data_IF_451731809295
#
_entry.id   IF_451731809295
#
_cell.length_a   1.000
_cell.length_b   1.000
_cell.length_c   1.000
_cell.angle_alpha   90.00
_cell.angle_beta   90.00
_cell.angle_gamma   90.00
#
_symmetry.space_group_name_H-M   'P 1'
#
loop_
_entity.id
_entity.type
_entity.pdbx_description
1 polymer ?
#
# COMPACT_ATOMS: atom_id res chain seq x y z
N UNK A 1 14.54 7.76 12.66
CA UNK A 1 14.44 7.65 10.96
C UNK A 1 14.19 9.11 10.81
N UNK A 2 15.27 9.57 9.36
CA UNK A 2 14.32 10.54 9.37
C UNK A 2 13.50 11.08 8.14
N UNK A 3 12.88 12.10 8.60
CA UNK A 3 11.37 12.33 7.04
C UNK A 3 11.56 11.81 5.85
N UNK A 4 12.61 12.06 5.55
CA UNK A 4 13.45 12.16 3.99
C UNK A 4 13.40 10.74 3.83
N UNK A 5 14.12 10.05 4.70
CA UNK A 5 14.33 8.49 4.45
C UNK A 5 13.20 8.12 3.77
N UNK A 6 12.21 7.99 4.41
CA UNK A 6 11.06 7.42 4.29
C UNK A 6 10.48 7.46 3.13
N UNK A 7 10.07 8.61 2.36
CA UNK A 7 9.75 9.39 1.22
C UNK A 7 10.80 8.24 0.36
N UNK A 8 11.88 8.72 0.27
CA UNK A 8 13.08 7.42 -0.63
C UNK A 8 12.49 5.89 -0.31
N UNK A 9 12.70 5.37 0.99
CA UNK A 9 12.55 4.26 0.86
C UNK A 9 11.19 3.52 0.08
N UNK A 10 10.36 4.52 0.11
CA UNK A 10 8.66 3.92 -0.71
C UNK A 10 9.04 4.36 -2.28
N UNK A 11 9.65 5.32 -2.68
CA UNK A 11 9.72 5.98 -4.11
C UNK A 11 11.00 4.66 -4.36
N UNK A 12 11.59 4.42 -3.76
CA UNK A 12 12.55 3.05 -4.77
C UNK A 12 11.58 1.76 -4.23
N UNK A 13 11.00 1.32 -3.30
CA UNK A 13 10.21 -0.02 -3.65
C UNK A 13 9.00 0.17 -4.12
N UNK A 14 8.27 1.26 -4.54
CA UNK A 14 7.51 1.54 -4.84
C UNK A 14 7.25 2.09 -6.38
N UNK A 15 8.47 1.97 -6.75
CA UNK A 15 8.40 2.32 -7.96
C UNK A 15 7.64 1.76 -9.61
N UNK A 16 7.50 0.86 -8.88
CA UNK A 16 6.31 -0.20 -10.39
C UNK A 16 5.31 0.71 -10.18
N UNK A 17 4.72 1.14 -9.39
CA UNK A 17 3.43 2.21 -9.26
C UNK A 17 3.28 3.09 -11.00
N UNK A 18 4.20 3.98 -10.83
CA UNK A 18 4.89 5.08 -12.13
C UNK A 18 5.39 4.05 -12.99
N UNK A 19 6.00 3.02 -12.46
CA UNK A 19 6.83 2.47 -14.09
C UNK A 19 5.63 1.55 -14.80
N UNK A 20 5.32 0.91 -13.94
CA UNK A 20 4.42 -0.45 -14.78
C UNK A 20 2.99 -0.07 -14.81
N UNK A 21 2.26 0.85 -13.99
CA UNK A 21 1.20 1.50 -13.80
C UNK A 21 0.69 2.45 -14.18
N UNK A 22 1.08 3.58 -14.12
CA UNK A 22 0.99 4.63 -15.05
C UNK A 22 0.73 5.57 -13.56
N UNK A 23 0.92 5.43 -11.76
CA UNK A 23 0.72 5.96 -11.34
C UNK A 23 1.37 7.20 -11.24
N UNK A 24 1.17 8.81 -11.29
CA UNK A 24 1.59 9.50 -10.41
C UNK A 24 1.43 9.89 -8.94
N UNK A 25 2.93 10.01 -8.47
CA UNK A 25 2.48 10.69 -7.30
C UNK A 25 2.95 12.06 -6.96
N UNK A 26 0.78 11.96 -6.13
CA UNK A 26 0.46 13.42 -6.09
C UNK A 26 0.73 13.84 -4.42
N UNK A 27 1.14 13.52 -3.53
CA UNK A 27 1.37 13.76 -2.58
C UNK A 27 2.70 13.37 -1.31
N UNK A 28 3.55 14.03 -0.80
CA UNK A 28 4.58 13.42 -0.18
C UNK A 28 4.55 13.83 1.34
N UNK A 29 3.91 13.75 2.33
CA UNK A 29 4.25 14.52 3.45
C UNK A 29 5.23 13.54 4.37
N UNK A 30 6.08 13.90 5.79
CA UNK A 30 7.02 13.29 6.35
C UNK A 30 6.74 11.95 6.58
N UNK A 31 5.44 11.45 6.50
CA UNK A 31 4.98 9.64 7.16
C UNK A 31 3.51 9.12 5.77
N UNK A 32 3.93 9.71 5.22
CA UNK A 32 2.86 9.42 3.84
C UNK A 32 3.64 9.32 2.75
N UNK A 33 3.11 9.12 1.68
CA UNK A 33 3.43 8.93 0.30
C UNK A 33 2.22 8.68 -0.53
N UNK A 34 1.11 9.46 -1.56
CA UNK A 34 0.36 9.43 -1.89
C UNK A 34 0.58 8.98 -3.96
N UNK A 35 0.23 8.05 -4.27
CA UNK A 35 0.30 7.68 -5.78
C UNK A 35 -1.17 7.74 -6.19
N UNK A 36 -1.76 8.61 -7.25
CA UNK A 36 -2.97 8.36 -8.33
C UNK A 36 -2.82 7.67 -9.76
N UNK A 37 -3.55 6.96 -10.22
CA UNK A 37 -3.71 6.65 -11.18
C UNK A 37 -5.30 7.44 -11.64
N UNK A 38 -5.66 6.90 -12.76
CA UNK A 38 -7.40 7.75 -12.95
C UNK A 38 -7.99 7.37 -12.13
N UNK A 39 -8.40 5.67 -11.92
CA UNK A 39 -9.32 4.99 -11.26
C UNK A 39 -8.89 4.73 -9.65
N UNK A 40 -7.44 4.44 -9.67
CA UNK A 40 -7.10 4.07 -8.37
C UNK A 40 -6.43 5.08 -7.41
N UNK A 41 -6.41 4.92 -6.28
CA UNK A 41 -4.98 5.36 -5.08
C UNK A 41 -4.61 4.64 -4.53
N UNK A 42 -3.23 4.61 -4.39
CA UNK A 42 -2.24 4.04 -3.84
C UNK A 42 -1.92 4.80 -2.37
N UNK A 43 -1.77 4.64 -0.88
CA UNK A 43 -0.67 5.33 -0.35
C UNK A 43 -0.44 4.69 1.06
N UNK A 44 1.30 4.83 0.78
CA UNK A 44 1.94 3.88 1.97
C UNK A 44 2.42 4.77 3.22
N UNK A 45 1.59 4.78 3.88
CA UNK A 45 2.15 5.52 5.08
C UNK A 45 2.85 4.75 6.16
N UNK A 46 3.25 5.69 7.43
CA UNK A 46 4.26 4.98 8.32
C UNK A 46 3.66 5.64 9.86
N UNK A 47 3.24 4.89 10.55
CA UNK A 47 2.17 5.20 11.62
C UNK A 47 3.30 5.63 13.00
N UNK A 48 2.67 6.18 13.58
CA UNK A 48 3.67 7.25 15.27
C UNK A 48 3.95 5.34 16.17
N UNK A 49 2.97 4.71 15.39
CA UNK A 49 3.24 2.95 16.69
C UNK A 49 4.16 2.17 15.66
N UNK A 50 4.83 2.94 14.43
CA UNK A 50 6.08 1.80 13.04
C UNK A 50 5.42 1.17 12.58
N UNK A 51 3.91 1.19 12.78
CA UNK A 51 3.52 0.50 11.46
C UNK A 51 3.82 0.58 10.05
N UNK A 52 4.16 0.30 9.41
CA UNK A 52 4.20 0.50 7.60
C UNK A 52 2.37 0.04 7.06
N UNK A 53 1.87 0.69 6.95
CA UNK A 53 0.40 0.23 5.92
C UNK A 53 0.40 0.88 4.78
N UNK A 54 -0.17 -0.10 3.24
CA UNK A 54 -0.33 0.17 2.07
C UNK A 54 -2.12 0.42 2.39
N UNK A 55 -2.87 1.72 2.02
CA UNK A 55 -4.07 2.00 2.00
C UNK A 55 -4.48 2.10 0.23
N UNK A 56 -5.48 1.56 0.36
CA UNK A 56 -6.35 2.07 -0.85
C UNK A 56 -7.45 2.21 -1.61
N UNK A 57 -8.18 3.16 -2.23
CA UNK A 57 -9.16 3.62 -2.96
C UNK A 57 -9.34 3.52 -4.14
N UNK A 58 -10.98 4.18 -4.36
CA UNK A 58 -10.99 4.11 -5.96
C UNK A 58 -10.83 6.18 -6.14
N UNK A 59 -10.41 6.42 -7.49
CA UNK A 59 -10.42 7.45 -7.58
C UNK A 59 -12.07 8.21 -8.22
N UNK A 60 -12.62 8.78 -8.56
CA UNK A 60 -12.83 9.58 -7.34
C UNK A 60 -13.20 8.68 -5.97
N UNK A 61 -12.95 9.06 -4.15
CA UNK A 61 -12.95 8.22 -3.25
C UNK A 61 -13.73 7.70 -3.00
N UNK A 62 -14.44 6.04 -2.71
CA UNK A 62 -15.19 5.57 -2.77
C UNK A 62 -14.96 4.62 -1.20
N UNK A 63 -14.49 3.76 -1.60
CA UNK A 63 -14.00 3.18 0.25
C UNK A 63 -12.77 2.35 0.37
N UNK A 64 -12.29 2.99 1.30
CA UNK A 64 -11.00 3.14 1.44
C UNK A 64 -10.62 1.88 2.27
N UNK A 65 -9.64 1.21 1.80
CA UNK A 65 -9.36 -0.21 2.62
C UNK A 65 -7.84 0.05 2.79
N UNK A 66 -7.32 -0.89 4.53
CA UNK A 66 -5.73 -1.35 3.77
C UNK A 66 -5.63 -2.59 3.23
N UNK A 67 -4.57 -3.09 2.22
CA UNK A 67 -3.94 -4.00 1.46
C UNK A 67 -4.09 -4.91 1.96
N UNK A 68 -4.20 -5.31 3.93
CA UNK A 68 -3.82 -6.12 4.38
C UNK A 68 -5.50 -7.10 4.35
N UNK A 69 -6.37 -6.07 4.12
CA UNK A 69 -7.82 -6.35 4.33
C UNK A 69 -7.77 -7.06 3.05
N UNK A 70 -7.67 -6.61 2.05
CA UNK A 70 -8.18 -7.27 0.49
C UNK A 70 -7.07 -8.62 0.71
N UNK A 71 -5.71 -8.94 1.15
CA UNK A 71 -4.83 -9.86 1.58
C UNK A 71 -6.08 -11.49 2.73
N UNK A 72 -6.75 -10.65 3.46
CA UNK A 72 -6.90 -11.55 4.54
C UNK A 72 -8.46 -12.17 3.93
N UNK A 73 -9.42 -11.10 2.81
CA UNK A 73 -10.56 -11.81 2.31
C UNK A 73 -10.04 -12.35 0.89
N UNK A 74 -9.06 -12.43 0.45
CA UNK A 74 -8.94 -12.88 -0.77
C UNK A 74 -7.55 -14.36 -0.72
N UNK A 75 -6.74 -14.25 -0.04
CA UNK A 75 -5.39 -14.52 -0.14
C UNK A 75 -4.86 -14.45 1.47
N UNK A 76 -5.91 -15.25 2.60
CA UNK A 76 -5.70 -15.59 4.24
C UNK A 76 -4.01 -15.96 4.60
N UNK A 77 -3.43 -17.09 3.77
CA UNK A 77 -2.33 -17.73 4.19
C UNK A 77 -1.45 -16.36 3.98
N UNK A 78 -1.22 -15.79 2.96
CA UNK A 78 -0.46 -14.65 2.79
C UNK A 78 -0.28 -13.81 3.45
N UNK A 79 -1.99 -12.86 4.01
CA UNK A 79 -1.92 -11.93 5.03
C UNK A 79 -1.26 -12.57 5.84
N UNK A 80 -1.61 -14.22 6.17
CA UNK A 80 -1.24 -14.85 8.01
C UNK A 80 0.62 -14.50 7.85
N UNK A 81 0.73 -14.74 6.84
CA UNK A 81 2.45 -15.21 6.42
C UNK A 81 3.03 -14.15 6.58
N UNK A 82 2.65 -12.63 6.02
CA UNK A 82 2.96 -11.08 6.40
C UNK A 82 3.08 -10.76 7.61
N UNK A 83 2.45 -11.04 8.34
CA UNK A 83 2.33 -10.68 9.81
C UNK A 83 2.41 -8.82 9.96
N UNK A 84 2.22 -8.92 11.22
CA UNK A 84 2.54 -7.39 11.70
C UNK A 84 3.78 -7.07 12.43
N UNK A 85 4.74 -6.17 11.80
CA UNK A 85 5.85 -6.19 12.21
C UNK A 85 5.81 -4.92 12.58
N UNK A 86 6.97 -4.24 13.61
CA UNK A 86 6.85 -3.43 14.19
C UNK A 86 8.47 -2.69 13.67
N UNK A 87 8.47 -1.67 12.72
CA UNK A 87 9.61 -1.17 12.33
C UNK A 87 10.19 0.00 13.49
N UNK A 88 11.00 0.26 14.29
CA UNK A 88 11.83 1.21 15.10
C UNK A 88 12.64 1.71 14.28
N UNK A 89 13.38 1.12 13.24
CA UNK A 89 14.73 2.37 12.63
C UNK A 89 14.27 1.64 11.01
N UNK A 90 15.54 2.58 10.44
CA UNK A 90 15.57 2.79 9.07
C UNK A 90 15.78 1.44 8.30
N UNK A 91 16.39 0.78 9.08
CA UNK A 91 16.46 -0.82 8.41
C UNK A 91 15.21 -1.73 8.09
N UNK A 92 14.61 -1.92 9.39
CA UNK A 92 13.18 -2.28 9.60
C UNK A 92 11.96 -1.83 8.68
N UNK A 93 12.02 -0.04 8.64
CA UNK A 93 10.93 0.32 7.42
C UNK A 93 10.99 -0.28 6.39
N UNK A 94 12.33 0.08 6.11
CA UNK A 94 12.87 -0.41 4.77
C UNK A 94 12.27 -2.18 4.42
N UNK A 95 12.87 -3.16 4.91
CA UNK A 95 12.30 -4.40 5.00
C UNK A 95 10.99 -4.61 4.99
N UNK A 96 9.74 -3.65 6.01
CA UNK A 96 8.57 -3.82 5.64
C UNK A 96 8.07 -3.45 4.43
N UNK A 97 8.51 -2.33 4.18
CA UNK A 97 7.93 -1.41 2.77
C UNK A 97 8.59 -2.44 1.59
N UNK A 98 9.47 -3.08 1.56
CA UNK A 98 10.24 -4.09 0.57
C UNK A 98 8.99 -5.83 0.73
N UNK A 99 8.75 -6.08 1.58
CA UNK A 99 7.25 -7.04 1.83
C UNK A 99 6.34 -6.86 1.09
N UNK A 100 5.86 -5.32 2.04
CA UNK A 100 4.83 -4.91 0.91
C UNK A 100 4.48 -4.40 -0.21
N UNK A 101 5.69 -3.86 -0.56
CA UNK A 101 5.69 -3.67 -1.88
C UNK A 101 5.62 -4.95 -2.95
N UNK A 102 6.06 -6.11 -2.18
CA UNK A 102 6.16 -7.80 -3.07
C UNK A 102 4.65 -8.01 -3.29
N UNK A 103 4.28 -7.93 -2.05
CA UNK A 103 3.11 -8.71 -1.93
C UNK A 103 1.87 -7.44 -2.44
N UNK A 104 2.45 -6.63 -2.73
CA UNK A 104 0.84 -5.44 -3.75
C UNK A 104 1.12 -6.14 -5.11
N UNK A 105 2.86 -6.08 -6.04
CA UNK A 105 3.19 -6.56 -7.31
C UNK A 105 2.50 -7.88 -7.28
N UNK A 106 2.78 -8.79 -6.47
CA UNK A 106 2.30 -10.28 -6.71
C UNK A 106 0.80 -10.41 -6.64
N UNK A 107 0.01 -10.22 -5.71
CA UNK A 107 -1.25 -10.36 -5.03
C UNK A 107 -2.37 -9.26 -5.90
N UNK A 108 -1.90 -7.79 -5.47
CA UNK A 108 -2.64 -6.54 -5.63
C UNK A 108 -2.82 -6.43 -7.52
N UNK A 109 -2.39 -7.22 -7.93
CA UNK A 109 -2.45 -6.57 -9.49
C UNK A 109 -4.20 -6.20 -10.36
N UNK A 110 -5.27 -7.00 -9.63
CA UNK A 110 -6.31 -6.27 -9.83
C UNK A 110 -6.47 -5.18 -9.26
N UNK A 111 -6.52 -4.83 -7.96
CA UNK A 111 -6.57 -3.80 -7.84
C UNK A 111 -6.00 -2.67 -8.53
N UNK A 112 -4.74 -2.67 -8.34
CA UNK A 112 -3.99 -1.39 -9.35
C UNK A 112 -4.29 -1.58 -11.11
N UNK A 113 -4.89 -2.56 -11.76
CA UNK A 113 -5.78 -2.56 -12.49
C UNK A 113 -7.15 -2.19 -12.28
N UNK A 114 -7.70 -1.70 -11.30
CA UNK A 114 -8.83 -1.17 -10.97
C UNK A 114 -10.66 -2.52 -11.27
N UNK A 115 -10.12 -3.51 -10.87
CA UNK A 115 -11.03 -4.61 -11.38
C UNK A 115 -12.19 -3.98 -10.51
N UNK A 116 -13.33 -4.17 -11.19
CA UNK A 116 -14.73 -2.99 -10.35
C UNK A 116 -15.05 -3.80 -9.41
N UNK A 117 -15.43 -5.27 -9.64
CA UNK A 117 -15.93 -6.62 -9.12
C UNK A 117 -14.98 -6.58 -7.64
N UNK A 118 -13.83 -6.87 -7.70
CA UNK A 118 -13.18 -6.73 -6.60
C UNK A 118 -13.09 -5.42 -5.62
N UNK A 119 -13.16 -4.50 -6.51
CA UNK A 119 -13.52 -3.11 -5.47
C UNK A 119 -14.97 -3.04 -4.86
N UNK A 120 -15.67 -3.27 -5.37
CA UNK A 120 -16.98 -3.74 -5.57
C UNK A 120 -17.39 -4.76 -3.95
N UNK A 121 -16.49 -5.80 -3.96
CA UNK A 121 -16.57 -6.73 -2.75
C UNK A 121 -15.92 -6.33 -1.87
N UNK A 122 -14.78 -5.56 -1.69
CA UNK A 122 -14.38 -4.86 -1.18
C UNK A 122 -15.17 -3.79 0.15
N UNK A 123 -15.83 -3.24 -0.42
CA UNK A 123 -16.68 -2.07 0.29
C UNK A 123 -18.03 -3.34 1.40
N UNK A 124 -18.05 -4.24 0.98
CA UNK A 124 -18.70 -5.65 2.09
C UNK A 124 -17.42 -6.02 3.24
N UNK A 125 -16.23 -5.60 3.16
CA UNK A 125 -15.46 -5.70 4.70
C UNK A 125 -15.61 -4.80 5.25
N UNK A 126 -15.27 -4.84 6.55
CA UNK A 126 -15.05 -3.86 7.47
C UNK A 126 -13.65 -3.97 7.89
N UNK A 127 -12.84 -2.83 8.67
CA UNK A 127 -12.19 -3.08 9.39
C UNK A 127 -11.92 -3.48 10.77
#
# INVERSE_FOLDING_TARGET
MKEQEFHKYVEDEFRFLPGSYGFAQTSSEPDRVRYMSKDVMVEVNYSGRGEVDVILDENPPSHRFQFRLFLKAFYPVIEENLGYGIANNADEVRFELNRMAEALQKYGKQLLEHDLQVFEKMKSFKW
#
